data_IF_572467445499
#
_entry.id   IF_572467445499
#
_cell.length_a   1.000
_cell.length_b   1.000
_cell.length_c   1.000
_cell.angle_alpha   90.00
_cell.angle_beta   90.00
_cell.angle_gamma   90.00
#
_symmetry.space_group_name_H-M   'P 1'
#
loop_
_entity.id
_entity.type
_entity.pdbx_description
1 polymer ?
#
# COMPACT_ATOMS: atom_id res chain seq x y z
N UNK A 1 -2.79 -2.22 -4.19
CA UNK A 1 -2.40 -2.14 -5.58
C UNK A 1 -0.93 -1.12 -5.06
N UNK A 2 -0.82 0.00 -3.98
CA UNK A 2 0.65 0.40 -4.06
C UNK A 2 1.70 -0.67 -3.82
N UNK A 3 1.78 -1.47 -3.10
CA UNK A 3 2.91 -2.54 -2.64
C UNK A 3 3.16 -3.51 -3.96
N UNK A 4 2.37 -3.85 -4.84
CA UNK A 4 2.53 -4.03 -5.98
C UNK A 4 3.46 -3.45 -7.24
N UNK A 5 2.91 -2.39 -7.12
CA UNK A 5 3.43 -1.55 -8.35
C UNK A 5 4.75 -0.86 -7.89
N UNK A 6 5.17 -0.46 -6.60
CA UNK A 6 6.54 -0.20 -6.48
C UNK A 6 7.17 -1.13 -6.24
N UNK A 7 6.80 -2.59 -5.23
CA UNK A 7 7.83 -3.51 -5.70
C UNK A 7 8.25 -4.02 -7.16
N UNK A 8 7.22 -4.37 -7.69
CA UNK A 8 7.50 -4.85 -9.47
C UNK A 8 8.49 -3.34 -10.30
N UNK A 9 8.50 -1.86 -9.97
CA UNK A 9 9.40 -1.03 -10.34
C UNK A 9 10.68 -1.14 -9.62
N UNK A 10 10.60 -1.54 -8.50
CA UNK A 10 11.88 -2.08 -7.94
C UNK A 10 13.43 -3.16 -8.58
N UNK A 11 12.44 -4.08 -8.71
CA UNK A 11 12.18 -5.72 -9.32
C UNK A 11 12.63 -5.35 -10.75
N UNK A 12 12.48 -4.42 -11.32
CA UNK A 12 12.45 -3.86 -12.90
C UNK A 12 13.78 -3.13 -12.64
N UNK A 13 14.16 -2.43 -11.95
CA UNK A 13 14.99 -1.60 -11.76
C UNK A 13 16.39 -2.24 -11.09
N UNK A 14 16.12 -3.20 -10.41
CA UNK A 14 16.74 -4.39 -10.25
C UNK A 14 17.68 -5.09 -11.72
N UNK A 15 16.72 -5.60 -12.11
CA UNK A 15 16.78 -6.34 -13.48
C UNK A 15 17.50 -6.00 -14.67
N UNK A 16 17.25 -4.50 -14.90
CA UNK A 16 17.88 -3.69 -15.50
C UNK A 16 19.28 -3.45 -15.75
N UNK A 17 19.05 -2.89 -13.98
CA UNK A 17 20.54 -2.12 -13.72
C UNK A 17 21.69 -2.86 -12.98
N UNK A 18 21.38 -4.14 -12.28
CA UNK A 18 21.71 -4.59 -11.46
C UNK A 18 21.72 -4.17 -10.21
N UNK A 19 21.20 -2.89 -9.55
CA UNK A 19 20.95 -2.36 -8.46
C UNK A 19 19.71 -1.64 -8.19
N UNK A 20 19.07 -1.44 -7.23
CA UNK A 20 18.50 -0.31 -6.90
C UNK A 20 19.03 0.79 -6.29
N UNK A 21 18.36 1.53 -7.35
CA UNK A 21 19.17 3.60 -6.49
C UNK A 21 18.05 4.06 -5.77
N UNK A 22 18.28 3.78 -4.71
CA UNK A 22 16.75 4.14 -3.63
C UNK A 22 16.91 5.87 -3.52
N UNK A 23 18.44 6.65 -3.80
CA UNK A 23 18.24 7.86 -3.74
C UNK A 23 17.42 8.45 -4.75
N UNK A 24 17.66 8.05 -6.09
CA UNK A 24 16.95 8.07 -7.16
C UNK A 24 15.11 8.02 -7.41
N UNK A 25 15.30 6.80 -6.34
CA UNK A 25 13.87 6.35 -6.08
C UNK A 25 13.01 7.89 -5.45
N UNK A 26 13.72 8.17 -4.08
CA UNK A 26 13.12 8.75 -3.02
C UNK A 26 12.89 10.42 -4.07
N UNK A 27 14.25 10.62 -4.92
CA UNK A 27 13.99 11.61 -5.41
C UNK A 27 13.25 12.69 -6.26
N UNK A 28 12.53 11.13 -7.33
CA UNK A 28 11.65 11.01 -7.92
C UNK A 28 10.27 11.01 -7.69
N UNK A 29 9.67 10.87 -6.15
CA UNK A 29 8.63 10.41 -5.61
C UNK A 29 8.73 11.73 -5.01
N UNK A 30 9.56 12.34 -4.03
CA UNK A 30 9.78 13.56 -3.62
C UNK A 30 9.20 14.88 -4.76
N UNK A 31 9.89 14.63 -5.88
CA UNK A 31 9.44 15.68 -6.69
C UNK A 31 8.27 15.38 -7.24
N UNK A 32 7.40 14.77 -7.44
CA UNK A 32 6.22 14.11 -7.92
C UNK A 32 5.14 14.13 -7.10
N UNK A 33 5.30 14.40 -5.71
CA UNK A 33 4.35 14.01 -4.55
C UNK A 33 4.44 15.26 -3.12
N UNK A 34 5.50 15.97 -3.32
CA UNK A 34 5.70 17.17 -2.47
C UNK A 34 5.06 18.08 -3.09
N UNK A 35 5.00 18.85 -4.32
CA UNK A 35 4.19 19.90 -4.89
C UNK A 35 3.07 19.84 -4.27
N UNK A 36 2.27 18.82 -4.84
CA UNK A 36 0.53 18.95 -4.96
C UNK A 36 0.44 18.53 -3.72
N UNK A 37 1.20 17.67 -2.64
CA UNK A 37 0.61 17.81 -0.57
C UNK A 37 0.86 19.08 -0.37
N UNK A 38 2.29 19.79 -0.42
CA UNK A 38 2.12 21.39 0.04
C UNK A 38 1.45 22.09 -0.25
N UNK A 39 1.04 22.11 -1.93
CA UNK A 39 -0.08 22.96 -2.34
C UNK A 39 -1.29 22.84 -1.60
N UNK A 40 -2.15 21.89 -1.40
CA UNK A 40 -3.14 21.24 -0.75
C UNK A 40 -2.79 21.77 0.69
N UNK A 41 -2.15 20.99 1.36
CA UNK A 41 -1.46 21.65 3.01
C UNK A 41 -2.13 23.33 2.99
N UNK A 42 -1.63 23.77 2.09
CA UNK A 42 -1.40 25.56 2.46
C UNK A 42 -2.71 26.16 1.76
N UNK A 43 -3.52 25.46 1.40
CA UNK A 43 -4.88 25.78 1.16
C UNK A 43 -5.65 25.34 2.06
N UNK A 44 -5.66 24.21 2.90
CA UNK A 44 -6.09 24.05 4.06
C UNK A 44 -6.14 25.51 5.09
N UNK A 45 -4.86 25.26 5.42
CA UNK A 45 -4.08 26.02 6.47
C UNK A 45 -4.68 27.64 6.00
N UNK A 46 -4.86 28.04 4.91
CA UNK A 46 -5.11 29.34 4.43
C UNK A 46 -6.81 29.53 4.57
N UNK A 47 -8.15 28.40 4.48
CA UNK A 47 -9.07 28.17 4.83
C UNK A 47 -9.25 28.08 6.07
N UNK A 48 -8.70 27.16 6.57
CA UNK A 48 -8.71 27.06 8.29
C UNK A 48 -8.11 28.86 9.46
N UNK A 49 -7.72 29.49 8.49
CA UNK A 49 -7.30 31.11 8.99
C UNK A 49 -8.42 31.98 8.80
N UNK A 50 -9.27 31.17 7.81
CA UNK A 50 -10.60 31.78 7.37
C UNK A 50 -12.05 31.12 7.94
N UNK A 51 -11.46 30.33 8.80
CA UNK A 51 -12.68 29.55 9.62
C UNK A 51 -13.36 28.70 9.18
N UNK A 52 -13.18 27.98 7.87
CA UNK A 52 -13.47 26.86 7.27
C UNK A 52 -14.07 25.72 8.00
N UNK A 53 -12.81 25.56 8.66
CA UNK A 53 -12.72 24.21 9.51
C UNK A 53 -12.09 24.24 11.18
N UNK A 54 -13.43 25.32 11.85
CA UNK A 54 -12.90 26.31 13.12
C UNK A 54 -13.74 25.16 14.08
N UNK A 55 -14.20 24.32 13.51
CA UNK A 55 -14.53 22.83 14.63
C UNK A 55 -13.94 21.89 14.23
N UNK A 56 -12.84 22.06 13.81
CA UNK A 56 -11.98 20.63 13.63
C UNK A 56 -11.00 20.32 15.01
N UNK A 57 -11.00 19.81 16.02
CA UNK A 57 -10.20 19.63 16.86
C UNK A 57 -9.31 19.05 16.40
N UNK A 58 -7.89 19.23 16.97
CA UNK A 58 -6.63 19.20 16.53
C UNK A 58 -5.86 19.53 15.69
N UNK A 59 -6.56 20.43 14.32
CA UNK A 59 -6.60 20.39 13.12
C UNK A 59 -4.49 21.10 13.06
N UNK A 60 -4.11 21.46 14.25
CA UNK A 60 -2.89 22.21 13.40
C UNK A 60 -1.82 20.73 13.82
N UNK A 61 -2.08 19.79 14.40
CA UNK A 61 -1.28 18.76 15.04
C UNK A 61 -1.56 17.97 13.42
N UNK A 62 -3.22 17.50 13.06
CA UNK A 62 -3.37 17.18 12.35
C UNK A 62 -2.55 17.72 10.52
N UNK A 63 -2.44 18.68 10.31
CA UNK A 63 -1.54 19.26 9.30
C UNK A 63 -0.36 19.14 9.70
N UNK A 64 0.79 19.13 10.83
CA UNK A 64 2.12 18.68 10.76
C UNK A 64 1.92 17.15 10.69
N UNK A 65 1.28 16.30 11.08
CA UNK A 65 1.15 14.91 11.20
C UNK A 65 0.89 14.74 9.37
N UNK A 66 0.22 15.11 8.74
CA UNK A 66 0.01 14.99 7.37
C UNK A 66 1.34 15.38 7.04
N UNK A 67 2.01 16.58 6.83
CA UNK A 67 3.11 17.25 6.18
C UNK A 67 4.56 16.09 6.62
N UNK A 68 4.26 15.29 7.66
CA UNK A 68 5.54 14.72 8.86
C UNK A 68 5.03 12.82 7.92
N UNK A 69 4.06 13.07 6.89
CA UNK A 69 3.45 11.63 6.58
C UNK A 69 3.22 10.53 7.74
N UNK A 70 2.72 11.01 8.95
CA UNK A 70 2.42 10.40 10.44
C UNK A 70 1.25 10.39 10.85
N UNK A 71 -0.28 11.44 9.72
CA UNK A 71 -0.84 11.72 10.04
C UNK A 71 -1.56 10.44 11.23
N UNK A 72 -1.87 9.34 10.44
CA UNK A 72 -2.42 8.14 10.55
C UNK A 72 -2.28 8.03 12.19
N UNK A 73 -1.37 8.16 12.54
CA UNK A 73 -0.35 8.09 14.37
C UNK A 73 -1.47 9.57 15.08
N UNK A 74 -1.43 10.83 14.38
CA UNK A 74 -1.91 11.51 15.19
C UNK A 74 -3.54 11.52 15.20
N UNK A 75 -3.98 10.80 14.49
CA UNK A 75 -5.34 10.30 14.82
C UNK A 75 -5.54 9.44 15.50
N UNK A 76 -4.77 8.03 15.62
CA UNK A 76 -4.81 7.12 16.48
C UNK A 76 -4.36 7.97 17.82
N UNK A 77 -3.83 8.85 18.25
CA UNK A 77 -3.15 9.10 19.15
C UNK A 77 -4.39 10.44 20.25
N UNK A 78 -4.84 11.53 19.28
CA UNK A 78 -6.34 12.19 19.41
C UNK A 78 -7.66 11.26 19.84
N UNK A 79 -8.08 12.58 19.87
CA UNK A 79 -9.50 12.47 20.69
C UNK A 79 -10.34 11.66 19.56
N UNK A 80 -10.44 11.69 18.16
CA UNK A 80 -11.24 11.42 17.38
C UNK A 80 -10.98 9.94 17.00
N UNK A 81 -12.07 9.12 16.87
CA UNK A 81 -12.40 7.68 16.73
C UNK A 81 -12.56 7.68 15.26
N UNK A 82 -12.12 6.37 14.92
CA UNK A 82 -12.70 6.09 13.45
C UNK A 82 -14.71 6.45 12.92
N UNK A 83 -15.11 5.49 14.33
CA UNK A 83 -16.38 5.90 13.94
C UNK A 83 -16.93 7.52 14.07
N UNK A 84 -16.68 8.51 14.49
CA UNK A 84 -16.71 9.43 13.97
C UNK A 84 -16.91 10.42 13.01
N UNK A 85 -15.98 9.12 11.69
CA UNK A 85 -16.08 9.68 10.06
C UNK A 85 -17.68 9.25 9.69
N UNK A 86 -18.23 8.50 10.51
CA UNK A 86 -19.45 7.64 9.99
C UNK A 86 -20.57 8.38 11.08
N UNK A 87 -20.54 9.05 11.71
CA UNK A 87 -21.36 9.62 12.81
C UNK A 87 -22.34 10.55 11.66
N UNK A 88 -23.60 10.46 12.04
CA UNK A 88 -24.46 11.65 11.56
C UNK A 88 -24.56 12.84 12.49
N UNK A 89 -24.03 12.94 13.95
CA UNK A 89 -23.65 13.72 14.36
C UNK A 89 -22.59 14.43 14.90
N UNK A 90 -21.47 13.42 13.96
CA UNK A 90 -20.07 13.46 15.01
C UNK A 90 -19.01 15.04 13.86
N UNK A 91 -20.18 16.23 14.26
CA UNK A 91 -19.42 17.85 14.03
C UNK A 91 -18.68 17.23 12.40
N UNK A 92 -18.01 18.23 12.48
CA UNK A 92 -17.26 18.84 11.25
C UNK A 92 -15.96 17.87 10.74
N UNK A 93 -16.23 16.88 10.08
CA UNK A 93 -14.74 15.98 9.26
C UNK A 93 -13.90 17.55 8.96
N UNK A 94 -12.69 16.06 8.96
CA UNK A 94 -11.35 16.84 8.70
C UNK A 94 -11.00 17.14 7.67
N UNK A 95 -10.66 17.73 6.38
CA UNK A 95 -10.03 17.95 5.36
C UNK A 95 -9.10 16.68 4.89
N UNK A 96 -8.22 16.64 5.99
CA UNK A 96 -7.03 15.62 6.28
C UNK A 96 -7.20 14.54 6.14
N UNK A 97 -8.39 14.17 6.54
CA UNK A 97 -8.90 12.67 6.25
C UNK A 97 -8.00 11.67 5.34
N UNK A 98 -8.43 11.91 4.21
CA UNK A 98 -7.46 10.87 2.99
C UNK A 98 -5.99 10.57 3.17
N UNK A 99 -5.29 11.92 4.19
CA UNK A 99 -3.74 11.27 4.50
C UNK A 99 -3.55 9.98 5.26
N UNK A 100 -4.27 9.73 5.84
CA UNK A 100 -4.36 8.44 6.84
C UNK A 100 -3.75 7.43 5.95
N UNK A 101 -4.72 6.90 4.98
CA UNK A 101 -4.18 5.70 3.97
C UNK A 101 -2.74 6.17 3.56
N UNK A 102 -2.40 7.47 3.09
CA UNK A 102 -1.27 8.00 2.30
C UNK A 102 0.14 8.00 3.00
N UNK A 103 -0.15 8.30 4.71
CA UNK A 103 0.96 8.16 5.84
C UNK A 103 1.50 6.78 5.61
N UNK A 104 0.19 6.02 5.89
CA UNK A 104 0.68 4.49 5.94
C UNK A 104 1.18 3.81 4.28
N UNK A 105 1.10 4.49 3.27
CA UNK A 105 1.84 4.03 2.00
C UNK A 105 3.00 4.98 2.18
N UNK A 106 3.18 5.91 2.39
CA UNK A 106 4.39 6.46 3.15
C UNK A 106 5.58 6.09 3.03
N UNK A 107 4.89 5.39 4.84
CA UNK A 107 6.00 4.75 5.89
C UNK A 107 6.54 3.47 5.33
N UNK A 108 5.17 2.47 3.96
CA UNK A 108 5.58 1.83 3.62
C UNK A 108 6.97 2.05 2.56
N UNK A 109 6.94 3.05 2.22
CA UNK A 109 7.74 3.36 1.15
C UNK A 109 9.40 3.65 1.28
N UNK A 110 9.56 4.31 2.82
CA UNK A 110 10.56 4.36 3.16
C UNK A 110 11.44 3.78 3.83
N UNK A 111 10.47 2.22 3.88
CA UNK A 111 11.30 0.98 4.46
C UNK A 111 11.64 0.03 3.17
N UNK A 112 10.43 -0.33 2.46
CA UNK A 112 10.82 -1.02 1.33
C UNK A 112 12.04 -0.93 0.26
N UNK A 113 11.76 -0.13 -0.68
CA UNK A 113 13.15 0.15 -1.03
C UNK A 113 14.59 -0.53 -0.48
N UNK A 114 14.46 0.28 1.10
CA UNK A 114 16.00 -0.09 1.53
C UNK A 114 15.88 -1.43 1.97
N UNK A 115 14.71 -2.15 2.38
CA UNK A 115 14.81 -3.31 2.54
C UNK A 115 14.83 -4.77 1.11
N UNK A 116 14.55 -4.21 0.29
CA UNK A 116 14.29 -4.63 -1.26
C UNK A 116 15.86 -4.43 -1.72
N UNK A 117 16.63 -3.58 -1.43
CA UNK A 117 17.92 -3.23 -1.90
C UNK A 117 18.78 -4.08 -1.37
N UNK A 118 18.84 -3.90 0.13
CA UNK A 118 19.54 -4.83 0.82
C UNK A 118 19.25 -6.31 0.85
N UNK A 119 18.23 -6.71 0.60
CA UNK A 119 18.13 -7.97 0.56
C UNK A 119 18.85 -8.73 -1.22
N UNK A 120 18.34 -8.03 -1.69
CA UNK A 120 19.34 -8.40 -3.18
C UNK A 120 20.57 -8.07 -3.09
N UNK A 121 21.09 -6.79 -2.43
CA UNK A 121 22.33 -6.94 -2.54
C UNK A 121 23.13 -8.26 -1.32
N UNK A 122 22.89 -8.52 -0.45
CA UNK A 122 23.33 -9.57 0.80
C UNK A 122 23.23 -10.84 0.28
N UNK A 123 22.11 -11.03 -0.69
CA UNK A 123 22.47 -12.52 -1.46
C UNK A 123 22.92 -12.57 -3.15
N UNK A 124 24.15 -11.46 -3.02
CA UNK A 124 25.13 -11.46 -4.46
C UNK A 124 26.46 -12.00 -4.02
N UNK A 125 26.69 -12.19 -2.76
CA UNK A 125 28.21 -12.28 -2.36
C UNK A 125 28.46 -13.30 -2.93
N UNK A 126 29.33 -13.80 -3.48
CA UNK A 126 30.05 -14.67 -4.04
C UNK A 126 30.07 -15.96 -3.01
N UNK A 127 30.37 -17.13 -2.62
CA UNK A 127 30.52 -17.78 -1.58
C UNK A 127 31.64 -17.71 -2.04
N UNK A 128 32.52 -17.30 -1.03
CA UNK A 128 33.79 -17.80 -0.95
C UNK A 128 34.30 -18.90 -0.86
N UNK A 129 34.97 -19.81 -2.20
CA UNK A 129 35.58 -21.05 -2.18
C UNK A 129 34.31 -22.03 -3.04
N UNK A 130 34.45 -22.53 -4.36
CA UNK A 130 34.87 -23.27 -5.34
C UNK A 130 34.81 -23.11 -6.52
N UNK A 131 36.22 -23.06 -7.15
CA UNK A 131 36.39 -23.17 -8.63
C UNK A 131 35.78 -23.85 -9.11
N UNK A 132 35.31 -23.97 -10.23
CA UNK A 132 34.89 -24.60 -11.59
C UNK A 132 33.54 -23.73 -12.33
N UNK A 133 34.16 -23.46 -13.73
CA UNK A 133 33.20 -23.28 -14.88
C UNK A 133 32.15 -22.89 -14.64
N UNK A 134 32.27 -21.62 -15.61
CA UNK A 134 30.71 -20.55 -16.17
C UNK A 134 29.94 -21.96 -16.66
N UNK A 135 28.76 -21.59 -16.54
CA UNK A 135 27.36 -21.59 -17.22
C UNK A 135 26.93 -22.98 -16.16
N UNK A 136 26.51 -22.71 -15.20
CA UNK A 136 25.37 -23.46 -14.62
C UNK A 136 24.72 -22.72 -13.15
N UNK A 137 23.31 -22.81 -13.57
CA UNK A 137 21.96 -22.65 -12.08
C UNK A 137 22.20 -22.13 -10.88
N UNK A 138 23.31 -20.95 -11.27
CA UNK A 138 23.47 -20.41 -9.37
C UNK A 138 21.65 -19.97 -9.23
N UNK A 139 21.42 -20.42 -8.05
CA UNK A 139 19.76 -20.49 -7.84
C UNK A 139 19.22 -18.73 -7.20
N UNK A 140 18.20 -18.87 -7.89
CA UNK A 140 17.90 -17.32 -8.23
C UNK A 140 17.54 -16.97 -6.60
N UNK A 141 18.07 -15.69 -6.76
CA UNK A 141 17.87 -14.76 -5.36
C UNK A 141 16.60 -14.18 -4.89
N UNK A 142 15.97 -15.78 -4.61
CA UNK A 142 14.00 -15.23 -4.68
C UNK A 142 13.96 -14.24 -3.39
N UNK A 143 13.37 -13.21 -3.49
CA UNK A 143 12.06 -12.19 -2.53
C UNK A 143 10.90 -13.43 -2.14
N UNK A 144 10.77 -13.98 -2.78
CA UNK A 144 9.45 -14.40 -2.40
C UNK A 144 9.38 -14.95 -1.09
N UNK A 145 10.42 -15.93 -0.36
CA UNK A 145 10.41 -16.36 0.72
C UNK A 145 10.39 -15.32 2.15
N UNK A 146 11.28 -14.39 1.99
CA UNK A 146 11.26 -13.41 3.20
C UNK A 146 10.31 -12.11 3.37
N UNK A 147 9.65 -11.86 1.40
CA UNK A 147 8.45 -11.36 1.22
C UNK A 147 7.21 -11.75 1.98
N UNK A 148 6.70 -13.53 1.30
CA UNK A 148 6.00 -14.14 2.28
C UNK A 148 5.77 -14.03 3.85
N UNK A 149 6.92 -14.07 4.39
CA UNK A 149 6.95 -14.27 5.86
C UNK A 149 6.84 -12.80 6.54
N UNK A 150 7.62 -11.99 5.72
CA UNK A 150 6.84 -10.86 6.56
C UNK A 150 5.16 -9.89 6.22
N UNK A 151 4.79 -10.84 5.15
CA UNK A 151 3.54 -10.61 4.95
C UNK A 151 2.63 -11.50 5.81
N UNK A 152 2.43 -12.79 5.59
CA UNK A 152 2.36 -13.65 6.84
C UNK A 152 2.04 -12.57 8.27
N UNK A 153 3.16 -12.36 8.78
CA UNK A 153 3.78 -11.58 10.16
C UNK A 153 2.63 -11.03 10.18
N UNK A 154 3.07 -9.98 8.88
CA UNK A 154 1.90 -8.86 9.11
C UNK A 154 0.17 -8.77 9.14
N UNK A 155 -0.37 -9.79 8.20
CA UNK A 155 -1.48 -9.91 8.42
C UNK A 155 -1.85 -10.68 9.88
N UNK A 156 -1.06 -11.24 10.18
CA UNK A 156 -1.18 -12.12 12.35
C UNK A 156 -1.06 -10.78 12.77
N UNK A 157 -0.57 -10.19 12.51
CA UNK A 157 0.53 -8.61 13.97
C UNK A 157 -1.56 -8.19 13.55
N UNK A 158 -1.77 -7.75 12.56
CA UNK A 158 -3.23 -6.97 12.60
C UNK A 158 -4.02 -6.93 13.70
N UNK A 159 -5.04 -8.40 13.41
CA UNK A 159 -5.87 -8.62 14.87
C UNK A 159 -5.20 -8.25 16.57
N UNK A 160 -3.93 -8.88 16.00
CA UNK A 160 -3.20 -8.38 17.53
C UNK A 160 -3.17 -6.96 18.08
N UNK A 161 -2.60 -5.79 16.89
CA UNK A 161 -2.14 -4.72 17.14
C UNK A 161 -4.34 -3.94 17.69
N UNK A 162 -5.30 -4.27 16.96
CA UNK A 162 -7.06 -3.99 17.10
C UNK A 162 -7.24 -4.44 18.72
N UNK A 163 -6.25 -5.73 19.11
CA UNK A 163 -6.92 -6.07 20.17
C UNK A 163 -6.21 -5.67 21.55
N UNK A 164 -4.65 -5.29 21.15
CA UNK A 164 -3.84 -4.21 22.50
C UNK A 164 -4.06 -3.28 22.28
N UNK A 165 -4.30 -2.49 21.12
CA UNK A 165 -4.15 -0.86 21.09
C UNK A 165 -5.76 -0.50 20.71
N UNK A 166 -6.50 -1.20 21.03
CA UNK A 166 -8.07 -0.85 20.81
C UNK A 166 -8.57 -0.76 18.76
N UNK A 167 -10.02 -0.82 19.14
CA UNK A 167 -10.78 -0.74 17.46
C UNK A 167 -10.19 0.12 16.90
N UNK A 168 -9.77 1.65 17.33
CA UNK A 168 -9.33 2.69 16.60
C UNK A 168 -8.04 1.85 15.30
N UNK A 169 -7.17 1.37 16.20
CA UNK A 169 -5.86 0.86 15.84
C UNK A 169 -5.70 -0.14 15.09
N UNK A 170 -6.86 -0.46 14.75
CA UNK A 170 -7.09 -1.79 13.39
C UNK A 170 -7.29 -0.85 12.24
N UNK A 171 -7.79 0.39 12.42
CA UNK A 171 -7.71 1.26 11.37
C UNK A 171 -6.53 2.18 10.93
N UNK A 172 -6.24 2.62 12.03
CA UNK A 172 -5.06 4.18 11.80
C UNK A 172 -3.80 3.36 11.85
N UNK A 173 -3.69 2.49 12.91
CA UNK A 173 -2.32 1.60 13.20
C UNK A 173 -1.64 1.21 11.99
N UNK A 174 -0.43 1.94 11.20
CA UNK A 174 0.20 1.18 10.65
C UNK A 174 0.67 -0.51 10.57
N UNK A 175 0.88 -1.17 11.75
CA UNK A 175 0.93 -2.46 11.86
C UNK A 175 -0.49 -3.34 11.51
N UNK A 176 -1.97 -2.81 11.60
CA UNK A 176 -2.91 -3.31 11.60
C UNK A 176 -3.20 -3.23 9.92
N UNK A 177 -2.51 -2.51 9.31
CA UNK A 177 -3.17 -2.15 7.79
C UNK A 177 -1.96 -2.82 6.50
N UNK A 178 -0.32 -2.48 7.27
CA UNK A 178 1.05 -2.75 6.30
C UNK A 178 0.83 -4.22 5.61
N UNK A 179 -0.06 -4.80 6.43
CA UNK A 179 -0.08 -6.71 5.75
C UNK A 179 -0.73 -6.37 4.64
N UNK A 180 -1.64 -5.45 4.36
CA UNK A 180 -2.48 -5.44 2.84
C UNK A 180 -1.69 -4.81 1.55
N UNK A 181 -0.74 -3.93 2.34
CA UNK A 181 0.15 -3.31 1.16
C UNK A 181 1.26 -4.48 0.83
N UNK A 182 1.76 -4.94 1.96
CA UNK A 182 3.02 -6.28 1.89
C UNK A 182 1.93 -7.64 0.49
N UNK A 183 1.42 -7.82 1.05
CA UNK A 183 0.13 -8.63 -0.13
C UNK A 183 0.20 -8.13 -1.46
N UNK A 184 0.15 -6.55 -1.58
CA UNK A 184 0.80 -6.35 -3.28
C UNK A 184 1.83 -6.54 -2.94
N UNK A 185 2.88 -6.52 -2.53
CA UNK A 185 4.51 -6.42 -2.95
C UNK A 185 4.60 -8.29 -2.91
N UNK A 186 4.09 -9.05 -2.29
CA UNK A 186 4.48 -10.74 -2.43
C UNK A 186 3.77 -10.79 -4.01
N UNK A 187 1.92 -10.19 -4.46
CA UNK A 187 1.78 -10.89 -5.35
C UNK A 187 3.34 -9.74 -6.95
N UNK A 188 3.21 -9.16 -6.46
CA UNK A 188 4.44 -8.47 -7.38
C UNK A 188 5.57 -9.19 -7.45
N UNK A 189 6.49 -9.87 -6.59
CA UNK A 189 7.31 -10.55 -6.57
C UNK A 189 7.42 -12.15 -6.81
N UNK A 190 5.95 -12.85 -6.82
CA UNK A 190 5.12 -13.79 -7.49
C UNK A 190 5.04 -13.76 -9.00
N UNK A 191 4.82 -12.56 -9.55
CA UNK A 191 4.41 -12.32 -10.80
C UNK A 191 5.92 -12.19 -11.47
N UNK A 192 7.17 -11.64 -10.77
CA UNK A 192 8.44 -10.84 -11.40
C UNK A 192 9.33 -12.64 -11.42
N UNK A 193 9.19 -13.61 -10.21
CA UNK A 193 10.31 -15.11 -10.31
C UNK A 193 9.05 -16.08 -10.74
N UNK A 194 7.56 -16.11 -10.73
CA UNK A 194 7.37 -17.03 -11.18
C UNK A 194 6.07 -16.64 -12.19
N UNK A 195 6.04 -16.09 -12.60
CA UNK A 195 5.04 -15.24 -13.78
C UNK A 195 3.54 -15.92 -13.05
N UNK A 196 2.38 -15.12 -13.49
CA UNK A 196 1.07 -14.67 -13.29
C UNK A 196 0.36 -16.70 -13.61
N UNK A 197 -0.10 -17.44 -12.82
CA UNK A 197 -0.03 -18.60 -12.79
C UNK A 197 -2.14 -18.40 -13.33
N UNK A 198 -1.94 -19.88 -14.42
CA UNK A 198 -3.00 -19.74 -15.22
C UNK A 198 -4.24 -19.60 -14.40
N UNK A 199 -4.61 -20.50 -13.17
CA UNK A 199 -5.55 -20.20 -12.08
C UNK A 199 -6.05 -18.58 -11.66
N UNK A 200 -5.34 -17.49 -11.64
CA UNK A 200 -5.03 -16.47 -11.19
C UNK A 200 -5.97 -15.68 -12.49
N UNK A 201 -6.05 -15.97 -13.69
CA UNK A 201 -7.00 -15.73 -14.74
C UNK A 201 -8.43 -16.13 -14.60
N UNK A 202 -8.37 -17.09 -14.11
CA UNK A 202 -9.88 -18.04 -14.39
C UNK A 202 -10.66 -17.30 -12.95
N UNK A 203 -9.74 -17.10 -11.85
CA UNK A 203 -10.18 -16.62 -10.87
C UNK A 203 -10.53 -14.91 -10.72
N UNK A 204 -9.66 -14.12 -12.05
CA UNK A 204 -9.61 -12.66 -11.80
C UNK A 204 -11.43 -11.98 -11.85
N UNK A 205 -11.96 -12.66 -12.69
CA UNK A 205 -13.67 -11.83 -12.67
C UNK A 205 -14.29 -12.16 -11.71
N UNK A 206 -14.01 -13.44 -10.60
CA UNK A 206 -14.75 -13.79 -9.42
C UNK A 206 -13.97 -13.00 -8.74
N UNK A 207 -13.01 -12.53 -8.50
CA UNK A 207 -12.01 -11.88 -7.63
C UNK A 207 -12.62 -10.29 -7.85
N UNK A 208 -12.84 -9.94 -8.87
CA UNK A 208 -13.15 -8.08 -9.49
C UNK A 208 -15.08 -8.52 -8.72
N UNK A 209 -15.32 -9.12 -9.19
CA UNK A 209 -17.12 -9.47 -8.39
C UNK A 209 -16.60 -9.24 -7.12
N UNK A 210 -15.84 -10.27 -6.76
CA UNK A 210 -16.19 -10.43 -5.04
C UNK A 210 -15.68 -8.78 -4.52
N UNK A 211 -14.77 -8.25 -4.97
CA UNK A 211 -14.39 -6.74 -4.78
C UNK A 211 -15.46 -5.45 -4.65
N UNK A 212 -16.14 -5.67 -5.55
CA UNK A 212 -17.25 -5.06 -6.10
C UNK A 212 -18.30 -5.08 -5.06
N UNK A 213 -19.28 -6.37 -4.57
CA UNK A 213 -19.90 -6.56 -3.97
C UNK A 213 -19.48 -5.70 -2.44
N UNK A 214 -17.87 -6.35 -1.96
CA UNK A 214 -17.49 -6.00 -0.80
C UNK A 214 -17.30 -4.75 -0.94
N UNK A 215 -17.34 -3.90 -1.60
CA UNK A 215 -17.44 -2.20 -2.27
C UNK A 215 -18.95 -1.67 -1.38
N UNK A 216 -19.75 -2.82 -1.55
CA UNK A 216 -21.58 -2.00 -1.68
C UNK A 216 -21.88 -2.83 -0.15
N UNK A 217 -21.88 -4.00 -0.33
CA UNK A 217 -22.54 -4.53 1.06
C UNK A 217 -21.58 -4.64 2.48
N UNK A 218 -20.30 -4.62 2.57
CA UNK A 218 -19.80 -3.98 3.73
C UNK A 218 -20.49 -2.76 4.37
N UNK A 219 -20.87 -2.77 5.51
CA UNK A 219 -21.70 -1.82 6.45
C UNK A 219 -20.72 -0.87 6.85
N UNK A 220 -20.71 0.39 6.91
CA UNK A 220 -19.82 1.38 7.40
C UNK A 220 -19.99 1.27 8.99
N UNK A 221 -19.03 1.54 9.54
CA UNK A 221 -18.60 1.82 11.22
C UNK A 221 -19.30 0.41 11.86
N UNK A 222 -19.29 -0.83 10.89
CA UNK A 222 -19.18 -2.11 11.30
C UNK A 222 -18.94 -3.52 10.44
N UNK A 223 -18.87 -4.65 10.81
CA UNK A 223 -19.06 -5.48 10.31
C UNK A 223 -17.71 -6.35 9.36
N UNK A 224 -17.45 -6.96 8.84
CA UNK A 224 -16.37 -7.94 7.71
C UNK A 224 -15.13 -6.59 7.91
N UNK A 225 -15.09 -6.11 7.57
CA UNK A 225 -13.98 -4.45 7.72
C UNK A 225 -13.20 -4.29 8.59
N UNK A 226 -14.08 -4.28 10.23
CA UNK A 226 -13.61 -4.49 11.10
C UNK A 226 -13.65 -5.56 12.00
N UNK A 227 -14.10 -6.43 11.48
CA UNK A 227 -13.63 -8.10 11.94
C UNK A 227 -12.83 -8.74 11.16
N UNK A 228 -11.60 -8.29 11.21
CA UNK A 228 -10.47 -8.78 10.77
C UNK A 228 -10.25 -9.07 8.98
N UNK A 229 -11.61 -8.87 8.01
CA UNK A 229 -11.46 -9.41 6.83
C UNK A 229 -10.96 -8.51 5.43
N UNK A 230 -10.14 -7.46 5.98
CA UNK A 230 -9.34 -6.90 5.47
C UNK A 230 -8.22 -6.81 4.68
N UNK A 231 -7.18 -7.92 5.20
CA UNK A 231 -6.35 -8.88 4.55
C UNK A 231 -6.99 -9.69 3.42
N UNK A 232 -8.04 -10.64 3.93
CA UNK A 232 -8.22 -11.45 2.84
C UNK A 232 -9.04 -10.89 1.44
N UNK A 233 -9.59 -9.27 1.88
CA UNK A 233 -9.77 -8.65 0.79
C UNK A 233 -8.67 -8.17 0.02
N UNK A 234 -7.41 -8.48 0.45
CA UNK A 234 -5.85 -7.82 0.02
C UNK A 234 -5.79 -9.08 -0.74
N UNK A 235 -6.07 -10.16 -0.34
CA UNK A 235 -5.55 -11.63 -1.05
C UNK A 235 -6.69 -11.89 -2.31
N UNK A 236 -7.42 -11.19 -2.59
CA UNK A 236 -8.65 -11.53 -3.81
C UNK A 236 -8.37 -10.34 -4.69
N UNK A 237 -7.35 -9.23 -4.13
CA UNK A 237 -6.57 -8.02 -4.60
C UNK A 237 -5.50 -8.68 -5.38
N UNK A 238 -4.49 -9.48 -4.77
CA UNK A 238 -3.48 -9.88 -5.22
C UNK A 238 -3.90 -11.14 -6.09
N UNK A 239 -5.23 -11.47 -6.28
CA UNK A 239 -5.48 -12.56 -7.10
C UNK A 239 -6.02 -12.04 -8.75
N UNK A 240 -6.47 -10.83 -8.32
CA UNK A 240 -6.97 -9.80 -9.51
C UNK A 240 -5.73 -9.44 -10.10
N UNK A 241 -4.96 -8.77 -9.73
CA UNK A 241 -3.70 -8.21 -9.67
C UNK A 241 -2.78 -9.29 -11.09
N UNK A 242 -2.69 -10.64 -10.45
CA UNK A 242 -2.27 -11.41 -11.21
C UNK A 242 -2.76 -12.08 -12.33
N UNK A 243 -4.28 -11.79 -12.23
CA UNK A 243 -5.53 -12.38 -13.43
C UNK A 243 -5.27 -11.24 -14.63
N UNK A 244 -4.99 -10.43 -13.95
CA UNK A 244 -5.34 -9.24 -15.11
C UNK A 244 -3.72 -8.29 -16.00
N UNK A 245 -2.87 -9.46 -15.28
CA UNK A 245 -1.28 -10.14 -16.71
C UNK A 245 -2.05 -10.88 -17.58
N UNK A 246 -2.33 -11.40 -17.93
CA UNK A 246 -3.36 -12.15 -18.72
C UNK A 246 -4.41 -11.82 -19.50
N UNK A 247 -4.88 -11.62 -21.03
CA UNK A 247 -5.45 -11.46 -21.85
C UNK A 247 -6.63 -12.07 -21.86
N UNK A 248 -7.96 -11.47 -21.57
CA UNK A 248 -9.30 -11.19 -21.48
C UNK A 248 -9.99 -10.60 -21.44
N UNK A 249 -11.15 -10.65 -21.43
CA UNK A 249 -12.37 -9.92 -21.61
C UNK A 249 -12.25 -9.45 -20.23
N UNK A 250 -12.40 -9.48 -18.85
CA UNK A 250 -11.87 -8.10 -17.67
C UNK A 250 -10.70 -7.58 -17.52
N UNK A 251 -9.46 -7.83 -18.65
CA UNK A 251 -8.38 -7.26 -18.71
C UNK A 251 -9.04 -6.09 -19.97
N UNK A 252 -9.39 -6.16 -21.18
CA UNK A 252 -10.08 -5.37 -22.26
C UNK A 252 -10.77 -4.37 -21.32
N UNK A 253 -11.81 -4.79 -20.65
CA UNK A 253 -12.94 -4.08 -19.95
C UNK A 253 -11.75 -2.78 -19.49
N UNK A 254 -11.35 -3.09 -18.67
CA UNK A 254 -10.56 -2.58 -17.21
C UNK A 254 -9.25 -1.44 -17.78
N UNK A 255 -9.60 -1.87 -19.34
CA UNK A 255 -8.40 -0.88 -20.20
C UNK A 255 -8.92 -0.40 -21.30
N UNK A 256 -10.31 0.19 -20.71
CA UNK A 256 -11.27 1.44 -21.43
C UNK A 256 -9.77 2.65 -21.04
N UNK A 257 -9.82 3.50 -22.14
CA UNK A 257 -8.69 4.69 -22.16
C UNK A 257 -9.52 5.36 -21.16
N UNK A 258 -10.78 6.17 -20.84
CA UNK A 258 -11.07 6.56 -19.75
C UNK A 258 -10.71 6.37 -18.66
N UNK A 259 -10.45 5.11 -18.13
CA UNK A 259 -10.11 4.47 -16.62
C UNK A 259 -8.77 4.91 -16.70
N UNK A 260 -8.05 4.08 -17.43
CA UNK A 260 -6.46 4.33 -17.92
C UNK A 260 -5.77 5.86 -17.50
N UNK A 261 -7.20 6.48 -18.03
CA UNK A 261 -6.63 8.11 -18.34
C UNK A 261 -6.52 8.25 -16.61
N UNK A 262 -7.90 8.31 -16.23
CA UNK A 262 -8.17 8.54 -14.61
C UNK A 262 -6.99 7.67 -13.89
N UNK A 263 -6.56 6.74 -13.93
CA UNK A 263 -5.40 5.88 -13.32
C UNK A 263 -3.92 6.85 -13.29
N UNK A 264 -3.83 7.58 -15.04
CA UNK A 264 -2.57 7.89 -15.14
C UNK A 264 -2.82 9.32 -14.30
N UNK A 265 -3.37 9.80 -13.86
CA UNK A 265 -4.15 11.29 -13.33
C UNK A 265 -3.52 11.20 -11.90
N UNK A 266 -4.05 9.52 -11.10
CA UNK A 266 -3.95 9.58 -9.97
C UNK A 266 -2.48 8.94 -9.23
N UNK A 267 -2.04 8.04 -10.25
CA UNK A 267 -0.51 7.45 -9.95
C UNK A 267 0.35 8.34 -10.84
N UNK A 268 -0.06 8.83 -11.65
CA UNK A 268 0.99 10.21 -12.32
C UNK A 268 1.91 9.63 -13.50
#
# INVERSE_FOLDING_TARGET
>A
LSGFLITRLLLAEHHDHGRIDVGAFYARRARRLLPASAACLLAISIGAMLGAWSLVDDLREQLVGAALWVFNWVRLAGSGSYADLFAVDGGQPSPLEHYWSLAIEEQFYWVWPLVAATALRWRSRPRAGHGRTARDGSAPRSLLAPTAAVTALAIAAGPATARWWGPDAAYWATPARIGEILTGALAAVVLVERGSPRVAKRLAPIAALGIAVATVAFPVGRGPAYDGWLPALSLVTAVLLLGLQHDGPLRRALSFRPLVALGAVSYG
#
